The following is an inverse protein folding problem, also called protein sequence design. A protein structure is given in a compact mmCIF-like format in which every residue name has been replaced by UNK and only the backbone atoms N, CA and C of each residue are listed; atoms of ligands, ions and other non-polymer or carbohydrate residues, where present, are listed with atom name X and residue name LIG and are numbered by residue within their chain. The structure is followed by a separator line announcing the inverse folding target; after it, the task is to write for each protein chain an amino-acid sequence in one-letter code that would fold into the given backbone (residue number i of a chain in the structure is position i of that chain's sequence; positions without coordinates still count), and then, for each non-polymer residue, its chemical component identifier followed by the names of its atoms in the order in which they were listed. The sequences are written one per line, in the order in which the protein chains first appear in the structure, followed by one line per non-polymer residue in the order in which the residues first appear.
data_IF_141179195067
#
_entry.id   IF_141179195067
#
_cell.length_a   1.000
_cell.length_b   1.000
_cell.length_c   1.000
_cell.angle_alpha   90.00
_cell.angle_beta   90.00
_cell.angle_gamma   90.00
#
_symmetry.space_group_name_H-M   'P 1'
#
loop_
_entity.id
_entity.type
_entity.pdbx_description
1 polymer ?
#
# COMPACT_ATOMS: atom_id res chain seq x y z
N UNK A 1 -21.02 -39.01 1.38
CA UNK A 1 -21.49 -38.46 2.66
C UNK A 1 -22.94 -38.42 2.89
N UNK A 2 -23.73 -38.37 4.27
CA UNK A 2 -25.12 -38.08 4.37
C UNK A 2 -24.34 -36.08 4.20
N UNK A 3 -25.46 -35.27 4.09
CA UNK A 3 -25.58 -34.18 4.36
C UNK A 3 -25.36 -33.35 5.56
N UNK A 4 -24.34 -32.54 5.82
CA UNK A 4 -24.22 -32.44 6.87
C UNK A 4 -25.10 -31.18 8.01
N UNK A 5 -25.44 -31.73 8.66
CA UNK A 5 -26.73 -31.20 9.65
C UNK A 5 -26.74 -29.72 10.00
N UNK A 6 -27.46 -28.90 10.34
CA UNK A 6 -27.56 -27.51 10.45
C UNK A 6 -26.87 -27.32 11.80
N UNK A 7 -27.00 -28.01 12.87
CA UNK A 7 -25.90 -28.23 13.99
C UNK A 7 -24.60 -28.39 13.42
N UNK A 8 -23.94 -29.20 12.55
CA UNK A 8 -22.68 -29.64 12.35
C UNK A 8 -22.38 -28.60 11.84
N UNK A 9 -23.15 -27.65 10.47
CA UNK A 9 -22.76 -26.42 10.15
C UNK A 9 -22.42 -25.12 11.27
N UNK A 10 -23.39 -25.11 11.94
CA UNK A 10 -23.25 -23.80 13.03
C UNK A 10 -22.06 -24.03 14.09
N UNK A 11 -22.19 -25.35 14.66
CA UNK A 11 -20.73 -25.97 15.30
C UNK A 11 -19.01 -25.44 14.69
N UNK A 12 -19.44 -25.66 13.27
CA UNK A 12 -18.26 -25.61 12.74
C UNK A 12 -18.28 -23.73 12.19
N UNK A 13 -19.09 -22.91 12.63
CA UNK A 13 -19.32 -22.02 13.09
C UNK A 13 -19.37 -21.42 11.12
N UNK A 14 -19.66 -22.19 10.14
CA UNK A 14 -20.63 -22.19 8.74
C UNK A 14 -22.36 -21.82 8.76
N UNK A 15 -22.33 -20.88 7.79
CA UNK A 15 -23.61 -20.40 7.58
C UNK A 15 -24.36 -21.76 6.85
N UNK A 16 -25.72 -21.60 7.50
CA UNK A 16 -26.71 -22.51 7.11
C UNK A 16 -27.27 -22.96 5.81
N UNK A 17 -26.88 -21.95 5.22
CA UNK A 17 -27.20 -22.17 3.48
C UNK A 17 -24.97 -21.79 2.53
N UNK A 18 -24.24 -22.64 3.33
CA UNK A 18 -23.15 -22.70 2.64
C UNK A 18 -23.20 -23.93 2.39
N UNK A 19 -22.74 -24.07 0.68
CA UNK A 19 -22.77 -25.34 0.03
C UNK A 19 -21.43 -25.98 0.03
N UNK A 20 -21.55 -27.21 -0.23
CA UNK A 20 -19.89 -28.15 0.40
C UNK A 20 -20.14 -28.76 -0.69
N UNK A 21 -19.15 -28.84 -1.43
CA UNK A 21 -18.25 -29.40 -2.56
C UNK A 21 -17.24 -30.47 -2.52
N UNK A 22 -18.43 -31.75 -2.69
CA UNK A 22 -16.96 -32.92 -2.74
C UNK A 22 -15.48 -32.54 -2.99
N UNK A 23 -14.43 -32.31 -2.92
CA UNK A 23 -12.95 -32.29 -3.65
C UNK A 23 -11.93 -33.57 -3.85
N UNK A 24 -12.07 -34.42 -2.51
CA UNK A 24 -11.36 -35.92 -2.31
C UNK A 24 -11.75 -36.58 -1.67
N UNK A 25 -11.49 -37.83 -1.35
CA UNK A 25 -12.21 -38.96 -0.36
C UNK A 25 -11.45 -39.84 -0.41
N UNK A 26 -10.73 -40.66 1.04
CA UNK A 26 -10.33 -41.74 1.24
C UNK A 26 -10.50 -42.47 1.84
N UNK A 27 -10.70 -44.00 1.41
CA UNK A 27 -11.74 -45.17 1.71
C UNK A 27 -10.86 -45.84 2.94
N UNK A 28 -11.35 -46.36 3.78
CA UNK A 28 -10.88 -46.81 4.52
C UNK A 28 -10.36 -48.30 3.83
N UNK A 29 -9.24 -48.77 4.31
CA UNK A 29 -9.17 -50.19 3.80
C UNK A 29 -10.01 -51.05 4.04
N UNK A 30 -10.49 -51.95 3.63
CA UNK A 30 -11.64 -52.85 3.67
C UNK A 30 -11.17 -53.93 4.77
N UNK A 31 -11.82 -53.67 6.07
CA UNK A 31 -11.55 -54.41 7.09
C UNK A 31 -10.30 -55.67 6.89
N UNK A 32 -9.27 -55.96 7.17
CA UNK A 32 -8.60 -56.69 6.97
C UNK A 32 -9.11 -58.22 6.86
N UNK A 33 -9.39 -58.65 5.71
CA UNK A 33 -9.61 -60.10 5.68
C UNK A 33 -8.44 -61.14 6.40
N UNK A 34 -8.81 -61.53 7.58
CA UNK A 34 -7.65 -61.89 8.37
C UNK A 34 -7.02 -63.09 7.59
N UNK A 35 -6.00 -62.87 6.60
CA UNK A 35 -5.56 -63.77 5.59
C UNK A 35 -3.92 -63.36 6.85
N UNK A 36 -3.30 -64.61 7.51
CA UNK A 36 -2.20 -64.86 8.07
C UNK A 36 -1.66 -64.19 9.46
N UNK A 37 -1.78 -64.76 10.40
CA UNK A 37 -0.49 -64.75 11.22
C UNK A 37 0.27 -63.61 11.94
N UNK A 38 -0.19 -62.89 12.57
CA UNK A 38 0.60 -61.79 13.07
C UNK A 38 -0.26 -61.55 14.73
N UNK A 39 0.00 -61.90 15.81
CA UNK A 39 -0.59 -61.56 17.15
C UNK A 39 -0.45 -59.67 17.49
N UNK A 40 -1.36 -59.13 16.57
CA UNK A 40 -1.76 -57.56 17.28
C UNK A 40 -3.00 -58.31 18.24
N UNK A 41 -2.29 -58.57 19.27
CA UNK A 41 -3.31 -58.31 20.58
C UNK A 41 -4.80 -57.69 20.40
N UNK A 42 -5.82 -58.29 20.27
CA UNK A 42 -7.10 -57.07 19.89
C UNK A 42 -7.05 -56.48 20.99
N UNK A 43 -6.66 -54.84 20.80
CA UNK A 43 -6.91 -54.10 21.68
C UNK A 43 -8.13 -53.42 22.20
N UNK A 44 -8.58 -53.38 23.37
CA UNK A 44 -10.29 -53.07 23.39
C UNK A 44 -10.52 -52.13 22.94
N UNK A 45 -11.55 -51.84 21.91
CA UNK A 45 -11.93 -50.77 21.38
C UNK A 45 -12.56 -49.85 22.06
N UNK A 46 -12.72 -50.19 23.62
CA UNK A 46 -13.19 -49.15 24.76
C UNK A 46 -12.57 -49.18 25.37
N UNK A 47 -12.09 -48.05 24.80
CA UNK A 47 -10.40 -46.91 25.50
C UNK A 47 -10.70 -45.48 25.26
N UNK A 48 -10.47 -44.78 26.11
CA UNK A 48 -10.40 -43.53 25.92
C UNK A 48 -9.10 -42.94 24.92
N UNK A 49 -9.35 -42.03 23.85
CA UNK A 49 -8.63 -42.08 22.90
C UNK A 49 -7.20 -41.39 23.53
N UNK A 50 -7.54 -40.60 24.94
CA UNK A 50 -6.29 -40.50 25.67
C UNK A 50 -5.37 -41.44 25.93
N UNK A 51 -5.44 -42.72 26.31
CA UNK A 51 -5.41 -43.94 27.07
C UNK A 51 -5.10 -44.81 25.43
N UNK A 52 -5.30 -44.53 24.73
CA UNK A 52 -5.16 -45.52 23.09
C UNK A 52 -3.87 -44.49 22.98
N UNK A 53 -3.34 -43.24 22.47
CA UNK A 53 -2.81 -42.57 22.38
C UNK A 53 -0.94 -42.38 23.56
N UNK A 54 -1.17 -43.24 24.27
CA UNK A 54 -0.34 -43.99 25.16
C UNK A 54 0.36 -45.26 25.00
N UNK A 55 -0.41 -45.60 24.02
CA UNK A 55 0.86 -46.81 23.34
C UNK A 55 1.52 -46.76 22.32
N UNK A 56 1.80 -45.25 21.78
CA UNK A 56 2.64 -45.19 20.53
C UNK A 56 2.27 -45.68 19.66
N UNK A 57 0.88 -45.18 19.04
CA UNK A 57 0.50 -45.56 17.89
C UNK A 57 1.09 -45.58 16.33
N UNK A 58 1.54 -46.52 15.76
CA UNK A 58 1.89 -46.15 14.35
C UNK A 58 0.97 -45.67 13.39
N UNK A 59 0.96 -44.75 12.96
CA UNK A 59 0.56 -44.01 11.63
C UNK A 59 1.00 -44.26 9.99
N UNK A 60 0.15 -44.35 9.30
CA UNK A 60 0.20 -44.35 7.93
C UNK A 60 0.00 -43.23 7.40
N UNK A 61 0.41 -42.51 6.83
CA UNK A 61 0.27 -41.20 5.64
C UNK A 61 -0.72 -41.83 4.67
N UNK A 62 -1.45 -40.54 4.63
CA UNK A 62 -3.01 -40.28 3.78
C UNK A 62 -2.34 -39.84 3.09
N UNK A 63 -2.51 -39.24 1.57
CA UNK A 63 -2.44 -38.22 0.28
C UNK A 63 -4.48 -37.98 -0.55
N UNK A 64 -4.32 -36.88 0.45
CA UNK A 64 -5.72 -36.52 -0.01
C UNK A 64 -4.93 -35.66 -1.24
N UNK A 65 -6.15 -35.68 -2.67
CA UNK A 65 -5.92 -35.06 -4.04
C UNK A 65 -6.24 -33.37 -3.48
N UNK A 66 -5.36 -32.76 -4.09
CA UNK A 66 -5.58 -30.94 -3.63
C UNK A 66 -5.32 -30.81 -2.07
N UNK A 67 -5.10 -31.70 -1.44
CA UNK A 67 -4.92 -31.26 0.02
C UNK A 67 -3.81 -30.32 0.62
N UNK A 68 -2.61 -30.37 -0.25
CA UNK A 68 -1.24 -29.96 0.07
C UNK A 68 -1.42 -28.71 -0.87
N UNK A 69 -1.98 -28.65 -1.75
CA UNK A 69 -2.16 -27.02 -2.90
C UNK A 69 -3.46 -25.97 -1.78
N UNK A 70 -3.80 -26.69 -0.74
CA UNK A 70 -4.54 -25.68 -0.17
C UNK A 70 -4.29 -25.80 1.46
N UNK A 71 -3.66 -26.38 1.48
CA UNK A 71 -2.93 -26.52 2.95
C UNK A 71 -1.34 -26.57 3.29
N UNK A 72 -0.69 -26.01 2.28
CA UNK A 72 1.05 -25.92 2.56
C UNK A 72 1.35 -27.19 3.72
N UNK A 73 1.86 -27.95 4.14
CA UNK A 73 2.66 -28.07 4.82
C UNK A 73 1.40 -29.18 6.08
N UNK A 74 0.15 -29.50 5.37
CA UNK A 74 -0.76 -30.28 6.17
C UNK A 74 -0.27 -31.73 6.21
N UNK A 75 -0.79 -32.47 6.85
CA UNK A 75 0.00 -33.99 7.12
C UNK A 75 -1.21 -34.10 7.37
N UNK A 76 -2.00 -35.59 7.09
CA UNK A 76 -3.09 -36.42 6.90
C UNK A 76 -2.04 -38.14 7.07
N UNK A 77 -2.54 -38.35 8.62
CA UNK A 77 -2.45 -39.67 8.81
C UNK A 77 -3.16 -40.80 9.94
N UNK A 78 -3.80 -41.52 8.86
CA UNK A 78 -4.67 -43.18 9.34
C UNK A 78 -3.38 -44.07 10.72
N UNK A 79 -4.34 -44.44 11.70
CA UNK A 79 -3.53 -45.24 12.67
C UNK A 79 -3.53 -46.69 11.94
N UNK A 80 -2.63 -47.17 11.93
CA UNK A 80 -2.57 -48.57 10.88
C UNK A 80 -3.83 -49.78 11.81
N UNK A 81 -3.30 -49.66 13.25
CA UNK A 81 -3.95 -50.71 13.96
C UNK A 81 -6.14 -50.18 14.05
N UNK A 82 -6.86 -48.96 13.73
CA UNK A 82 -7.75 -48.52 14.03
C UNK A 82 -7.67 -47.43 12.84
N UNK A 83 -8.38 -47.95 11.71
CA UNK A 83 -8.77 -47.05 10.57
C UNK A 83 -9.88 -45.82 10.73
N UNK A 84 -10.24 -45.97 11.76
CA UNK A 84 -11.16 -45.13 12.56
C UNK A 84 -10.85 -43.59 12.95
N UNK A 85 -9.76 -43.83 13.71
CA UNK A 85 -8.34 -42.93 14.06
C UNK A 85 -7.67 -42.55 13.52
N UNK A 86 -8.15 -40.58 12.88
CA UNK A 86 -7.14 -40.16 12.06
C UNK A 86 -6.00 -38.50 12.40
N UNK A 87 -4.96 -38.67 12.54
CA UNK A 87 -4.41 -37.18 12.98
C UNK A 87 -3.65 -36.83 12.17
N UNK A 88 -4.26 -35.13 12.21
CA UNK A 88 -3.94 -34.24 11.76
C UNK A 88 -2.38 -32.97 12.13
N UNK A 89 -1.36 -33.08 11.33
CA UNK A 89 -0.27 -32.72 11.80
C UNK A 89 -0.03 -31.29 11.04
N UNK A 90 -0.09 -30.37 11.84
CA UNK A 90 0.38 -28.80 10.55
C UNK A 90 0.12 -27.13 11.79
N UNK A 91 0.67 -26.20 11.22
CA UNK A 91 1.04 -25.27 11.65
C UNK A 91 -1.09 -24.57 11.84
N UNK A 92 -1.63 -25.40 10.21
CA UNK A 92 -2.60 -24.93 10.34
C UNK A 92 -3.97 -25.85 10.46
N UNK A 93 -3.83 -26.50 11.85
CA UNK A 93 -4.68 -26.98 12.93
C UNK A 93 -4.85 -25.67 13.73
N UNK A 94 -3.97 -25.04 14.16
CA UNK A 94 -4.38 -24.08 15.00
C UNK A 94 -5.35 -23.30 14.76
N UNK A 95 -6.46 -23.20 15.49
CA UNK A 95 -7.48 -22.14 15.44
C UNK A 95 -9.22 -23.39 15.01
N UNK A 96 -8.44 -24.15 14.17
CA UNK A 96 -9.99 -25.31 13.78
C UNK A 96 -10.78 -25.24 14.64
N UNK A 97 -11.70 -25.92 14.40
CA UNK A 97 -13.27 -26.15 14.92
C UNK A 97 -13.64 -27.40 14.69
N UNK A 98 -13.13 -28.35 15.69
CA UNK A 98 -13.72 -29.52 15.74
C UNK A 98 -15.57 -29.92 15.68
N UNK A 99 -15.90 -30.87 15.17
CA UNK A 99 -16.55 -31.37 15.66
C UNK A 99 -17.18 -33.30 16.07
N UNK A 100 -17.61 -33.48 16.87
CA UNK A 100 -17.58 -34.77 17.27
C UNK A 100 -16.13 -35.30 18.58
N UNK A 101 -15.68 -35.99 18.67
CA UNK A 101 -14.74 -36.81 19.43
C UNK A 101 -13.50 -36.61 19.01
N UNK A 102 -12.45 -35.66 19.65
CA UNK A 102 -11.09 -35.59 19.68
C UNK A 102 -10.30 -35.05 20.34
N UNK A 103 -8.81 -35.17 20.11
CA UNK A 103 -8.27 -35.00 21.33
C UNK A 103 -7.01 -33.85 20.44
N UNK A 104 -6.32 -32.92 21.20
CA UNK A 104 -5.26 -32.01 20.95
C UNK A 104 -4.67 -32.36 21.30
N UNK A 105 -3.00 -32.99 21.05
CA UNK A 105 -1.59 -33.11 20.72
C UNK A 105 -0.87 -31.96 21.04
N UNK A 106 0.23 -32.12 21.81
CA UNK A 106 1.71 -31.25 21.37
C UNK A 106 1.43 -29.44 21.30
N UNK A 107 0.57 -29.03 22.42
CA UNK A 107 0.31 -27.94 22.72
C UNK A 107 -0.61 -27.52 21.64
N UNK A 108 -1.14 -28.24 20.84
CA UNK A 108 -2.50 -27.53 19.79
C UNK A 108 -1.71 -27.58 18.41
N UNK A 109 -0.40 -28.40 18.02
CA UNK A 109 0.05 -28.58 16.40
C UNK A 109 -0.65 -29.94 16.26
N UNK A 110 -0.77 -30.90 16.64
CA UNK A 110 -1.81 -32.07 16.28
C UNK A 110 -3.09 -32.01 16.47
N UNK A 111 -3.64 -32.76 16.16
CA UNK A 111 -4.96 -32.93 16.13
C UNK A 111 -5.64 -34.60 15.90
N UNK A 112 -5.93 -35.33 16.43
CA UNK A 112 -6.46 -36.29 16.60
C UNK A 112 -8.20 -36.19 16.58
N UNK A 113 -8.87 -37.28 15.29
CA UNK A 113 -10.39 -37.48 15.11
C UNK A 113 -10.38 -38.87 15.42
N UNK A 114 -11.83 -38.96 15.85
CA UNK A 114 -11.87 -40.06 16.55
C UNK A 114 -13.33 -40.63 16.00
N UNK A 115 -13.75 -41.31 14.44
CA UNK A 115 -14.57 -41.77 14.02
C UNK A 115 -15.58 -42.73 14.59
N UNK A 116 -15.03 -43.55 15.66
CA UNK A 116 -15.48 -44.89 16.08
C UNK A 116 -16.98 -44.60 16.91
N UNK A 117 -17.82 -43.36 17.20
CA UNK A 117 -18.64 -43.38 17.83
C UNK A 117 -19.87 -42.54 17.20
N UNK A 118 -19.31 -42.37 16.42
CA UNK A 118 -19.97 -40.90 15.19
C UNK A 118 -19.21 -40.43 14.45
N UNK A 119 -19.59 -39.81 13.34
CA UNK A 119 -18.58 -39.14 12.54
C UNK A 119 -18.09 -37.50 12.92
N UNK A 120 -16.86 -37.12 12.81
CA UNK A 120 -16.17 -36.49 13.35
C UNK A 120 -15.96 -35.09 12.35
N UNK A 121 -15.72 -33.82 12.62
CA UNK A 121 -15.55 -33.41 11.64
C UNK A 121 -14.65 -31.90 11.61
N UNK A 122 -13.56 -31.35 11.34
CA UNK A 122 -12.92 -30.25 11.38
C UNK A 122 -12.45 -29.20 10.17
N UNK A 123 -12.97 -27.90 10.73
CA UNK A 123 -13.51 -26.74 9.90
C UNK A 123 -11.10 -26.54 9.85
N UNK A 124 -11.19 -26.48 8.61
CA UNK A 124 -9.56 -26.34 8.19
C UNK A 124 -9.72 -24.51 7.15
N UNK A 125 -8.82 -23.86 8.10
CA UNK A 125 -8.74 -22.31 6.74
C UNK A 125 -7.61 -22.32 6.11
N UNK A 126 -7.98 -21.94 5.01
CA UNK A 126 -6.56 -22.00 3.85
C UNK A 126 -6.77 -20.14 3.75
N UNK A 127 -5.78 -19.69 2.99
CA UNK A 127 -5.12 -18.87 2.74
C UNK A 127 -6.40 -18.00 1.55
N UNK A 128 -7.00 -19.56 0.74
CA UNK A 128 -8.02 -18.84 -0.36
C UNK A 128 -9.70 -19.69 -0.37
N UNK A 129 -9.80 -20.48 0.47
CA UNK A 129 -10.93 -21.42 0.77
C UNK A 129 -10.94 -21.64 2.57
N UNK A 130 -12.14 -22.39 2.44
CA UNK A 130 -12.43 -22.84 3.59
C UNK A 130 -12.92 -24.43 3.39
N UNK A 131 -12.12 -25.71 3.87
CA UNK A 131 -12.56 -26.82 4.17
C UNK A 131 -13.01 -27.66 5.01
N UNK A 132 -13.59 -28.45 4.71
CA UNK A 132 -14.10 -29.35 6.31
C UNK A 132 -13.21 -30.46 5.47
N UNK A 133 -12.88 -31.38 6.63
CA UNK A 133 -12.49 -32.90 6.86
C UNK A 133 -13.37 -33.50 7.41
N UNK A 134 -14.05 -34.42 6.72
CA UNK A 134 -14.71 -35.10 7.47
C UNK A 134 -14.23 -36.56 7.70
N UNK A 135 -14.76 -37.15 8.80
CA UNK A 135 -14.26 -38.59 9.31
C UNK A 135 -15.48 -39.19 9.60
N UNK A 136 -15.71 -40.74 8.75
CA UNK A 136 -16.58 -41.35 9.08
C UNK A 136 -16.81 -42.59 8.27
N UNK A 137 -17.00 -43.07 9.29
CA UNK A 137 -16.27 -44.99 9.19
C UNK A 137 -15.06 -45.44 8.60
N UNK A 138 -13.80 -44.63 9.48
CA UNK A 138 -12.59 -44.56 9.20
C UNK A 138 -12.70 -44.23 7.24
N UNK A 139 -13.61 -43.63 6.64
CA UNK A 139 -13.29 -42.99 5.43
C UNK A 139 -13.29 -41.53 5.60
N UNK A 140 -12.44 -40.94 4.76
CA UNK A 140 -11.64 -39.24 5.12
C UNK A 140 -12.45 -38.77 3.39
N UNK A 141 -12.88 -37.32 4.03
CA UNK A 141 -13.54 -36.72 2.84
C UNK A 141 -13.26 -35.58 3.50
N UNK A 142 -12.44 -34.62 2.05
CA UNK A 142 -12.55 -32.96 1.48
C UNK A 142 -13.32 -32.59 1.07
N UNK A 143 -14.50 -31.63 2.08
CA UNK A 143 -15.51 -31.14 1.13
C UNK A 143 -14.62 -29.39 1.43
N UNK A 144 -15.07 -28.19 -0.12
CA UNK A 144 -14.70 -27.35 0.06
C UNK A 144 -16.15 -26.64 0.42
N UNK A 145 -16.04 -25.54 1.48
CA UNK A 145 -17.31 -24.65 1.85
C UNK A 145 -17.16 -23.73 0.59
N UNK A 146 -18.23 -23.67 -0.27
CA UNK A 146 -18.48 -22.37 -1.32
C UNK A 146 -18.99 -21.51 -0.45
N UNK A 147 -17.33 -20.76 0.09
CA UNK A 147 -17.63 -19.06 0.47
C UNK A 147 -18.15 -18.05 -0.60
N UNK A 148 -19.77 -18.28 -0.19
CA UNK A 148 -19.75 -17.17 -1.28
C UNK A 148 -18.76 -15.99 -0.84
N UNK A 149 -18.57 -15.50 -2.09
CA UNK A 149 -17.62 -14.69 -2.13
C UNK A 149 -18.01 -13.08 -1.60
N UNK A 150 -17.85 -13.28 0.10
CA UNK A 150 -18.51 -12.36 0.56
C UNK A 150 -18.88 -10.93 0.13
N UNK A 151 -19.64 -10.46 -0.22
CA UNK A 151 -19.75 -8.99 -0.70
C UNK A 151 -19.39 -7.85 0.63
N UNK A 152 -19.06 -8.73 1.89
CA UNK A 152 -18.40 -7.89 2.96
C UNK A 152 -17.08 -7.67 2.65
N UNK A 153 -16.44 -8.94 2.44
CA UNK A 153 -14.87 -8.90 1.57
C UNK A 153 -14.53 -7.83 0.77
N UNK A 154 -15.24 -7.79 -0.13
CA UNK A 154 -14.86 -6.95 -1.67
C UNK A 154 -15.15 -5.65 -1.33
N UNK A 155 -16.52 -5.37 -0.26
CA UNK A 155 -16.99 -4.13 0.09
C UNK A 155 -15.94 -3.56 1.06
N UNK A 156 -15.29 -4.82 2.08
CA UNK A 156 -13.85 -4.03 2.96
C UNK A 156 -12.97 -3.77 1.92
N UNK A 157 -12.62 -4.71 0.80
CA UNK A 157 -11.22 -4.32 -0.02
C UNK A 157 -11.63 -2.62 -1.11
N UNK A 158 -13.24 -2.89 -0.78
CA UNK A 158 -14.01 -1.35 -2.03
C UNK A 158 -13.56 -0.35 -0.95
N UNK A 159 -13.77 -0.57 0.55
CA UNK A 159 -13.39 0.47 1.44
C UNK A 159 -12.11 1.05 1.63
N UNK A 160 -11.43 -0.17 1.30
CA UNK A 160 -9.95 0.24 1.54
C UNK A 160 -9.19 1.17 -0.45
N UNK A 161 -9.80 0.86 -1.06
CA UNK A 161 -10.23 1.40 -2.30
C UNK A 161 -9.44 3.05 -2.16
N UNK A 162 -8.46 3.85 -2.11
CA UNK A 162 -8.09 5.02 -2.44
C UNK A 162 -8.84 5.96 -2.65
N UNK A 163 -9.29 6.75 -2.14
CA UNK A 163 -10.43 7.62 -2.75
C UNK A 163 -9.43 8.54 -3.98
N UNK A 164 -10.40 8.79 -5.13
CA UNK A 164 -9.97 9.26 -6.46
C UNK A 164 -9.05 10.54 -6.00
N UNK A 165 -7.42 10.73 -6.50
CA UNK A 165 -6.56 11.37 -5.95
C UNK A 165 -7.29 13.17 -6.33
N UNK A 166 -7.94 14.01 -5.70
CA UNK A 166 -8.11 15.37 -6.67
C UNK A 166 -7.31 15.69 -7.18
N UNK A 167 -8.22 15.96 -8.58
CA UNK A 167 -7.00 16.41 -9.77
C UNK A 167 -6.82 18.02 -9.48
N UNK A 168 -5.47 18.75 -9.68
CA UNK A 168 -5.51 20.02 -9.82
C UNK A 168 -5.82 20.32 -11.49
N UNK A 169 -6.75 21.46 -11.97
CA UNK A 169 -7.06 21.76 -12.67
C UNK A 169 -5.76 22.76 -13.16
N UNK A 170 -5.91 22.29 -15.12
CA UNK A 170 -4.82 23.47 -15.50
C UNK A 170 -5.13 24.89 -15.34
N UNK A 171 -3.96 26.21 -14.57
CA UNK A 171 -4.60 27.02 -14.28
C UNK A 171 -4.74 27.78 -15.94
N UNK A 172 -5.27 29.28 -16.03
CA UNK A 172 -4.92 30.09 -17.34
C UNK A 172 -4.03 31.36 -16.90
N UNK A 173 -3.14 30.77 -17.13
CA UNK A 173 -2.03 31.15 -16.87
C UNK A 173 -2.50 33.20 -17.53
N UNK A 174 -2.67 33.33 -18.26
CA UNK A 174 -2.95 34.76 -19.03
C UNK A 174 -3.87 35.39 -18.07
N UNK A 175 -4.96 34.27 -17.35
CA UNK A 175 -6.29 35.14 -16.52
C UNK A 175 -5.73 35.37 -15.22
N UNK A 176 -4.63 34.76 -15.00
CA UNK A 176 -4.01 34.66 -13.66
C UNK A 176 -3.24 36.04 -13.39
N UNK A 177 -2.58 36.78 -15.09
CA UNK A 177 -2.08 38.11 -14.68
C UNK A 177 -2.81 39.47 -14.77
N UNK A 178 -3.94 39.36 -14.19
CA UNK A 178 -5.00 40.47 -14.45
C UNK A 178 -4.95 41.00 -15.50
N UNK A 179 -4.54 40.83 -16.59
CA UNK A 179 -4.01 41.77 -18.10
C UNK A 179 -2.90 42.39 -17.83
N UNK A 180 -1.93 42.28 -16.79
CA UNK A 180 -0.26 42.31 -17.20
C UNK A 180 0.45 41.49 -17.61
N UNK A 181 1.63 42.07 -17.94
CA UNK A 181 2.28 41.61 -19.44
C UNK A 181 3.58 40.23 -18.37
N UNK A 182 3.79 39.43 -18.99
CA UNK A 182 4.62 38.33 -18.39
C UNK A 182 5.86 38.39 -19.38
N UNK A 183 6.72 38.84 -18.81
CA UNK A 183 7.91 38.34 -19.30
C UNK A 183 7.62 36.92 -20.20
N UNK A 184 8.57 37.07 -21.36
CA UNK A 184 8.68 35.39 -22.19
C UNK A 184 9.11 33.96 -21.47
N UNK A 185 9.88 34.15 -20.48
CA UNK A 185 10.55 33.71 -19.72
C UNK A 185 9.69 32.39 -18.87
N UNK A 186 9.03 33.58 -17.94
CA UNK A 186 7.87 33.11 -16.93
C UNK A 186 6.92 32.96 -17.76
N UNK A 187 5.95 33.59 -18.81
CA UNK A 187 5.14 32.80 -19.76
C UNK A 187 5.57 31.62 -20.43
N UNK A 188 6.15 31.38 -21.15
CA UNK A 188 7.20 29.80 -21.42
C UNK A 188 6.93 28.72 -20.45
N UNK A 189 7.40 29.19 -19.10
CA UNK A 189 7.98 28.33 -18.68
C UNK A 189 6.86 28.34 -18.13
N UNK A 190 5.69 29.34 -17.48
CA UNK A 190 4.77 28.56 -16.48
C UNK A 190 3.77 28.09 -17.15
N UNK A 191 3.14 28.05 -18.86
CA UNK A 191 2.36 27.34 -19.64
C UNK A 191 2.85 25.90 -19.70
N UNK A 192 4.08 25.59 -19.96
CA UNK A 192 4.82 24.24 -20.29
C UNK A 192 4.44 23.68 -18.81
N UNK A 193 4.59 24.22 -17.66
CA UNK A 193 4.80 23.47 -16.12
C UNK A 193 2.60 23.39 -16.10
N UNK A 194 2.01 24.40 -16.38
CA UNK A 194 0.25 24.38 -16.28
C UNK A 194 -0.24 23.16 -17.36
N UNK A 195 0.46 22.78 -18.54
CA UNK A 195 -0.11 21.63 -19.32
C UNK A 195 1.02 20.19 -18.72
N UNK A 196 1.68 20.41 -17.67
CA UNK A 196 2.36 19.29 -17.30
C UNK A 196 1.31 17.54 -16.91
N UNK A 197 1.44 16.55 -16.85
CA UNK A 197 0.39 15.99 -16.44
C UNK A 197 0.13 15.14 -15.18
N UNK A 198 1.47 15.73 -14.42
CA UNK A 198 1.55 15.93 -12.59
C UNK A 198 0.86 17.38 -12.19
N UNK A 199 0.31 16.72 -11.11
CA UNK A 199 -0.95 17.63 -10.77
C UNK A 199 0.16 18.94 -10.10
N UNK A 200 0.93 18.66 -8.96
CA UNK A 200 1.88 19.37 -8.13
C UNK A 200 2.68 20.61 -9.39
N UNK A 201 2.63 19.81 -10.33
CA UNK A 201 3.60 20.73 -11.21
C UNK A 201 2.78 22.12 -12.10
N UNK A 202 0.92 21.58 -12.41
CA UNK A 202 0.36 22.74 -12.74
C UNK A 202 0.35 23.47 -11.42
N UNK A 203 0.39 23.44 -9.96
CA UNK A 203 -0.02 24.01 -9.13
C UNK A 203 1.19 25.25 -8.71
N UNK A 204 2.16 24.59 -8.96
CA UNK A 204 3.57 25.52 -8.85
C UNK A 204 3.39 25.94 -10.71
N UNK A 205 2.82 25.85 -11.81
CA UNK A 205 2.94 26.76 -12.57
C UNK A 205 2.39 28.17 -12.28
N UNK A 206 1.00 27.94 -11.28
CA UNK A 206 0.26 29.16 -10.78
C UNK A 206 1.41 30.35 -9.67
N UNK A 207 1.82 29.29 -9.00
CA UNK A 207 3.11 29.89 -7.57
C UNK A 207 3.80 30.87 -8.23
N UNK A 208 4.42 29.91 -9.45
CA UNK A 208 5.54 30.77 -10.16
C UNK A 208 5.03 32.17 -10.78
N UNK A 209 4.20 32.37 -11.31
CA UNK A 209 3.38 33.42 -11.81
C UNK A 209 3.40 34.45 -10.37
N UNK A 210 2.65 33.86 -9.35
CA UNK A 210 2.59 34.87 -8.17
C UNK A 210 3.47 35.23 -7.64
N UNK A 211 4.79 34.59 -7.39
CA UNK A 211 5.93 34.73 -7.14
C UNK A 211 6.88 35.45 -7.38
N UNK A 212 7.12 35.38 -8.98
CA UNK A 212 8.02 36.02 -9.58
C UNK A 212 7.47 36.57 -10.86
N UNK A 213 6.19 37.34 -10.81
CA UNK A 213 5.78 38.58 -11.31
C UNK A 213 6.35 39.58 -11.48
N UNK A 214 6.54 40.56 -12.23
CA UNK A 214 7.22 41.88 -12.18
C UNK A 214 6.78 42.77 -13.42
N UNK A 215 6.49 43.89 -13.13
CA UNK A 215 6.65 44.77 -13.97
C UNK A 215 7.50 44.97 -14.98
N UNK A 216 7.23 44.95 -16.21
CA UNK A 216 8.76 45.42 -16.89
C UNK A 216 9.05 46.92 -17.39
N UNK A 217 8.73 47.58 -17.24
CA UNK A 217 8.72 49.19 -16.97
C UNK A 217 7.82 50.27 -15.84
N UNK A 218 8.23 51.57 -16.15
CA UNK A 218 7.70 52.22 -15.03
C UNK A 218 6.36 52.52 -15.24
N UNK A 219 6.08 52.30 -16.65
CA UNK A 219 4.21 52.65 -16.66
C UNK A 219 4.06 51.56 -16.63
N UNK A 220 3.89 50.21 -16.51
CA UNK A 220 3.29 48.87 -16.15
C UNK A 220 3.56 49.03 -14.44
N UNK A 221 4.76 49.24 -13.97
CA UNK A 221 4.36 49.55 -12.17
C UNK A 221 3.48 50.68 -11.68
N UNK A 222 3.53 51.97 -12.35
CA UNK A 222 2.18 53.03 -12.09
C UNK A 222 1.37 51.97 -11.82
N UNK A 223 0.78 51.72 -13.11
CA UNK A 223 -0.62 51.06 -13.55
C UNK A 223 -1.12 49.67 -12.91
N UNK A 224 0.11 49.33 -12.14
CA UNK A 224 -0.09 47.86 -11.17
C UNK A 224 -0.28 48.91 -9.59
N UNK A 225 0.13 49.32 -9.43
CA UNK A 225 0.51 50.41 -8.22
C UNK A 225 -1.26 50.79 -7.76
N UNK A 226 -1.31 51.68 -9.26
CA UNK A 226 -2.84 52.09 -9.30
C UNK A 226 -3.52 51.44 -8.80
N UNK A 227 -3.61 49.86 -9.51
CA UNK A 227 -4.51 49.13 -9.24
C UNK A 227 -4.46 48.20 -7.73
N UNK A 228 -3.25 48.51 -7.52
CA UNK A 228 -3.26 47.93 -5.61
C UNK A 228 -4.04 48.77 -5.22
N UNK A 229 -3.92 49.93 -5.18
CA UNK A 229 -4.09 51.18 -4.62
C UNK A 229 -5.88 51.29 -4.72
N UNK A 230 -6.03 51.28 -5.77
CA UNK A 230 -7.90 51.23 -5.86
C UNK A 230 -8.38 49.98 -5.42
N UNK A 231 -8.08 48.70 -4.75
CA UNK A 231 -8.52 47.83 -4.54
C UNK A 231 -8.73 46.68 -5.87
N UNK A 232 -8.12 46.76 -7.23
CA UNK A 232 -7.98 46.10 -8.35
C UNK A 232 -7.32 44.88 -7.97
N UNK A 233 -7.32 43.84 -8.96
CA UNK A 233 -6.60 42.60 -8.46
C UNK A 233 -5.38 42.70 -9.84
N UNK A 234 -3.85 42.70 -8.78
CA UNK A 234 -2.50 42.20 -9.63
C UNK A 234 -2.44 40.27 -9.07
N UNK A 235 -1.48 39.98 -10.30
CA UNK A 235 -1.20 38.54 -10.01
C UNK A 235 -1.42 38.08 -9.19
N UNK A 236 -0.07 38.14 -8.05
CA UNK A 236 -0.35 37.39 -7.26
C UNK A 236 -1.89 37.12 -6.24
N UNK A 237 -2.81 38.13 -6.14
CA UNK A 237 -4.28 37.82 -6.20
C UNK A 237 -5.02 37.45 -6.59
N UNK A 238 -5.16 37.23 -8.02
CA UNK A 238 -5.79 36.29 -8.89
C UNK A 238 -4.84 35.11 -8.43
N UNK A 239 -4.35 34.84 -8.61
CA UNK A 239 -3.10 32.90 -8.29
C UNK A 239 -3.92 32.73 -7.03
N UNK A 240 -4.12 33.27 -6.06
CA UNK A 240 -4.28 33.26 -4.63
C UNK A 240 -5.58 32.70 -4.46
N UNK A 241 -6.87 33.89 -4.98
CA UNK A 241 -7.67 33.29 -5.24
C UNK A 241 -8.37 32.48 -6.06
N UNK A 242 -7.49 31.94 -7.09
CA UNK A 242 -8.02 30.76 -7.99
C UNK A 242 -7.41 29.56 -6.87
N UNK A 243 -6.50 29.40 -6.32
CA UNK A 243 -5.96 28.75 -5.66
C UNK A 243 -6.66 28.04 -4.39
N UNK A 244 -7.44 29.47 -3.68
CA UNK A 244 -8.24 29.12 -3.05
C UNK A 244 -10.24 28.59 -2.81
N UNK A 245 -10.03 28.57 -4.45
CA UNK A 245 -11.65 28.30 -5.35
C UNK A 245 -11.23 26.71 -4.97
N UNK A 246 -10.07 26.06 -5.20
CA UNK A 246 -9.88 24.41 -5.32
C UNK A 246 -10.39 23.82 -3.95
N UNK A 247 -11.02 22.63 -4.23
CA UNK A 247 -11.10 21.93 -2.86
C UNK A 247 -10.34 21.41 -2.28
N UNK A 248 -11.22 21.49 -0.64
CA UNK A 248 -9.84 21.08 0.51
C UNK A 248 -9.02 19.91 0.61
N UNK A 249 -9.51 19.11 -0.05
CA UNK A 249 -8.98 17.73 -0.91
C UNK A 249 -7.66 18.06 -1.83
N UNK A 250 -7.81 18.96 -2.82
CA UNK A 250 -6.33 19.34 -3.37
C UNK A 250 -5.46 19.71 -2.68
N UNK A 251 -5.79 20.67 -1.59
CA UNK A 251 -4.93 21.25 -0.80
C UNK A 251 -3.78 20.31 -0.17
N UNK A 252 -4.76 19.54 0.55
CA UNK A 252 -3.88 18.25 1.22
C UNK A 252 -3.25 17.47 0.26
N UNK A 253 -3.95 16.98 -0.80
CA UNK A 253 -3.03 16.47 -1.85
C UNK A 253 -1.68 17.23 -2.30
N UNK A 254 -1.73 18.23 -2.64
CA UNK A 254 -0.58 19.01 -3.20
C UNK A 254 0.18 19.56 -1.94
N UNK A 255 -0.08 19.52 -0.49
CA UNK A 255 0.89 19.78 0.49
C UNK A 255 1.34 17.91 0.69
N UNK A 256 0.93 16.87 0.71
CA UNK A 256 1.66 15.63 0.83
C UNK A 256 2.74 15.28 -0.74
N UNK A 257 2.11 15.45 -1.93
CA UNK A 257 3.05 15.18 -2.74
C UNK A 257 4.19 16.20 -2.74
N UNK A 258 4.32 17.48 -2.07
CA UNK A 258 5.23 18.35 -2.11
C UNK A 258 6.01 17.86 -1.17
N UNK A 259 5.60 17.38 -0.13
CA UNK A 259 6.59 16.88 1.06
C UNK A 259 7.09 15.27 0.51
N UNK A 260 6.76 14.63 -0.57
CA UNK A 260 7.14 13.34 -1.24
C UNK A 260 8.23 14.03 -2.23
N UNK A 261 8.40 14.70 -2.86
CA UNK A 261 8.81 15.54 -3.49
C UNK A 261 10.05 15.83 -3.05
N UNK A 262 9.82 16.60 -2.09
CA UNK A 262 11.08 17.49 -0.87
C UNK A 262 11.68 15.87 -0.42
N UNK A 263 11.71 15.10 0.00
CA UNK A 263 11.98 13.67 0.39
C UNK A 263 13.00 13.04 -0.87
N UNK A 264 12.12 13.10 -2.26
CA UNK A 264 12.72 12.27 -3.68
C UNK A 264 13.79 13.25 -3.62
N UNK A 265 13.85 14.89 -3.91
CA UNK A 265 15.16 15.65 -3.41
C UNK A 265 16.47 15.51 -2.59
N UNK A 266 15.95 15.28 -1.42
CA UNK A 266 16.87 14.91 -0.54
C UNK A 266 17.91 13.81 -0.73
N UNK A 267 17.31 12.85 -1.02
CA UNK A 267 17.76 11.03 -1.38
C UNK A 267 18.30 11.36 -2.80
N UNK A 268 18.19 12.48 -4.06
CA UNK A 268 18.94 12.54 -4.95
C UNK A 268 20.66 13.12 -4.17
N UNK A 269 20.79 13.95 -3.25
CA UNK A 269 22.21 14.67 -3.35
C UNK A 269 23.21 13.55 -3.09
N UNK A 270 23.00 12.53 -2.64
CA UNK A 270 24.47 12.29 -2.83
C UNK A 270 24.65 11.32 -4.10
N UNK A 271 23.60 10.79 -4.64
CA UNK A 271 23.63 10.80 -6.05
C UNK A 271 24.23 11.66 -7.08
N UNK A 272 24.13 12.81 -6.53
CA UNK A 272 24.70 14.16 -7.66
C UNK A 272 25.94 14.19 -7.24
N UNK A 273 26.34 14.25 -6.00
CA UNK A 273 27.53 13.96 -5.65
C UNK A 273 28.74 12.91 -6.45
N UNK A 274 28.04 11.99 -6.18
CA UNK A 274 28.84 10.63 -6.93
C UNK A 274 29.09 11.26 -8.11
N UNK A 275 28.15 11.54 -9.02
CA UNK A 275 27.92 11.92 -10.45
C UNK A 275 29.08 12.99 -11.06
N UNK A 276 29.00 13.92 -9.99
CA UNK A 276 30.18 15.39 -10.16
C UNK A 276 31.89 15.15 -10.19
N UNK A 277 31.66 13.51 -9.31
CA UNK A 277 33.36 13.35 -9.94
C UNK A 277 33.67 12.73 -11.29
N UNK A 278 32.20 11.95 -11.92
CA UNK A 278 32.27 11.04 -13.10
C UNK A 278 32.25 12.01 -14.27
N UNK A 279 31.43 12.20 -14.23
CA UNK A 279 30.93 13.58 -15.35
C UNK A 279 30.45 14.72 -14.73
N UNK A 280 30.96 15.54 -14.78
CA UNK A 280 30.95 17.01 -14.14
C UNK A 280 30.03 17.63 -14.92
N UNK A 281 29.78 17.30 -16.45
CA UNK A 281 29.56 18.27 -17.23
C UNK A 281 27.33 17.72 -17.37
N UNK A 282 27.43 16.44 -17.25
CA UNK A 282 25.67 15.85 -16.61
C UNK A 282 25.58 16.37 -15.38
N UNK A 283 26.29 16.46 -14.70
CA UNK A 283 26.31 16.56 -12.55
C UNK A 283 25.73 18.31 -12.73
N UNK A 284 26.17 19.01 -14.20
CA UNK A 284 25.61 20.46 -13.82
C UNK A 284 24.38 20.73 -14.23
N UNK A 285 23.86 19.91 -15.16
CA UNK A 285 22.17 19.86 -15.65
C UNK A 285 21.67 18.84 -14.89
N UNK A 286 21.71 18.13 -13.77
CA UNK A 286 21.59 17.44 -12.89
C UNK A 286 21.05 18.45 -11.97
N UNK A 287 22.05 19.48 -11.54
CA UNK A 287 22.06 20.19 -10.34
C UNK A 287 21.11 21.12 -10.56
N UNK A 288 21.55 22.09 -11.92
CA UNK A 288 20.52 22.74 -12.37
C UNK A 288 18.87 22.41 -11.89
N UNK A 289 18.89 21.40 -12.54
CA UNK A 289 17.38 20.57 -12.16
C UNK A 289 16.92 20.36 -11.34
N UNK A 290 17.68 20.50 -10.30
CA UNK A 290 17.46 19.83 -8.83
C UNK A 290 17.11 21.29 -8.04
N UNK A 291 17.61 22.31 -8.23
CA UNK A 291 17.41 23.73 -7.85
C UNK A 291 16.04 24.21 -8.14
N UNK A 292 16.02 24.08 -9.71
CA UNK A 292 14.49 24.56 -10.11
C UNK A 292 13.21 23.76 -9.72
N UNK A 293 13.72 22.53 -9.64
CA UNK A 293 12.40 21.67 -8.68
C UNK A 293 12.54 22.41 -7.02
N UNK A 294 13.54 22.00 -6.68
CA UNK A 294 13.23 22.77 -4.95
C UNK A 294 12.74 24.30 -4.93
N UNK A 295 12.76 24.96 -5.96
CA UNK A 295 12.08 26.18 -6.22
C UNK A 295 10.57 26.04 -6.92
N UNK A 296 10.26 24.49 -6.85
CA UNK A 296 8.95 24.81 -7.84
C UNK A 296 8.74 24.27 -6.17
N UNK A 297 8.94 23.42 -5.19
CA UNK A 297 8.49 23.34 -3.97
C UNK A 297 8.25 25.02 -3.41
N UNK A 298 8.71 25.44 -3.28
CA UNK A 298 8.93 27.08 -2.87
C UNK A 298 7.00 27.83 -3.57
N UNK A 299 7.46 27.57 -4.75
CA UNK A 299 6.08 27.95 -5.31
C UNK A 299 4.52 27.41 -4.85
N UNK A 300 4.13 26.15 -4.80
CA UNK A 300 3.48 25.36 -3.93
C UNK A 300 3.49 26.18 -2.12
N UNK A 301 4.49 25.84 -1.52
CA UNK A 301 4.32 27.01 -0.14
C UNK A 301 4.13 27.83 -0.45
N UNK A 302 4.78 28.96 -1.08
CA UNK A 302 4.09 30.26 -1.08
C UNK A 302 2.30 30.09 -1.34
N UNK A 303 1.86 29.23 -2.21
CA UNK A 303 0.23 29.48 -2.49
C UNK A 303 -0.54 28.21 -1.23
N UNK A 304 0.29 27.62 -0.32
CA UNK A 304 -0.52 26.96 0.74
C UNK A 304 0.01 28.37 2.05
N UNK A 305 0.93 28.86 2.42
CA UNK A 305 0.69 30.01 3.02
C UNK A 305 -0.10 30.72 2.86
N UNK A 306 -0.44 30.72 1.71
CA UNK A 306 -1.96 32.47 1.39
C UNK A 306 -3.01 31.68 1.92
N UNK A 307 -2.95 30.59 2.06
CA UNK A 307 -4.17 29.63 2.88
C UNK A 307 -4.37 29.25 4.32
N UNK A 308 -2.89 29.73 5.08
CA UNK A 308 -2.88 29.28 6.11
C UNK A 308 -2.40 28.04 6.36
N UNK A 309 -2.04 27.01 5.55
CA UNK A 309 -1.88 25.93 5.29
C UNK A 309 -0.14 25.49 5.29
N UNK A 310 0.51 24.23 5.13
CA UNK A 310 2.27 24.17 4.67
C UNK A 310 3.28 24.28 5.58
N UNK A 311 2.33 24.22 6.84
CA UNK A 311 3.18 24.37 7.84
C UNK A 311 4.45 23.00 7.87
N UNK A 312 3.64 21.89 7.09
CA UNK A 312 4.45 20.57 7.08
C UNK A 312 5.45 20.80 6.22
N UNK A 313 5.22 21.28 5.06
CA UNK A 313 6.24 21.54 4.14
C UNK A 313 7.10 22.67 4.13
N UNK A 314 7.18 23.78 4.95
CA UNK A 314 7.62 24.81 5.56
C UNK A 314 9.29 24.06 6.28
N UNK A 315 8.27 22.81 7.03
CA UNK A 315 9.73 22.17 8.06
C UNK A 315 10.36 21.42 7.27
N UNK A 316 10.10 21.17 6.07
CA UNK A 316 10.43 20.13 5.34
C UNK A 316 11.43 20.82 4.09
N UNK A 317 11.17 22.00 3.57
CA UNK A 317 12.27 22.30 3.04
C UNK A 317 13.18 22.89 4.28
N UNK A 318 13.00 23.34 5.12
CA UNK A 318 14.18 23.96 5.47
C UNK A 318 14.85 22.69 5.97
N UNK A 319 14.33 21.44 6.68
CA UNK A 319 15.47 20.22 6.51
C UNK A 319 16.10 20.11 4.98
N UNK A 320 15.23 20.38 4.32
CA UNK A 320 16.34 20.39 2.33
C UNK A 320 17.25 20.75 2.66
N UNK A 321 17.01 22.14 2.66
CA UNK A 321 17.98 23.36 2.36
C UNK A 321 19.14 23.17 3.42
N UNK A 322 19.17 22.31 4.57
CA UNK A 322 19.99 22.25 5.53
C UNK A 322 20.78 21.10 5.24
N UNK A 323 19.99 19.89 4.43
CA UNK A 323 20.90 18.81 4.15
C UNK A 323 21.53 19.57 2.80
N UNK A 324 20.95 20.11 1.74
CA UNK A 324 21.77 20.53 0.69
C UNK A 324 23.02 21.29 1.17
N UNK A 325 23.05 22.01 1.64
CA UNK A 325 23.96 22.68 2.51
C UNK A 325 24.96 22.29 2.81
N UNK A 326 25.04 20.40 3.21
CA UNK A 326 26.18 19.36 3.53
C UNK A 326 26.62 19.17 2.16
N UNK A 327 26.75 19.57 1.26
CA UNK A 327 26.97 19.53 -0.49
C UNK A 327 27.08 20.52 -0.98
N UNK A 328 27.35 21.35 -0.49
CA UNK A 328 27.89 22.78 -0.53
C UNK A 328 28.96 22.89 -2.25
N UNK A 329 29.78 21.72 -2.12
CA UNK A 329 30.79 21.24 -3.29
C UNK A 329 30.05 21.37 -4.56
N UNK A 330 28.70 21.00 -4.57
CA UNK A 330 27.92 20.91 -5.56
C UNK A 330 27.63 22.09 -6.21
N UNK A 331 27.18 23.28 -5.13
CA UNK A 331 26.75 23.85 -5.57
C UNK A 331 28.47 25.38 -6.17
N UNK A 332 29.35 25.13 -5.66
CA UNK A 332 30.16 26.44 -5.62
C UNK A 332 31.17 25.83 -7.24
N UNK A 333 30.59 25.03 -7.58
CA UNK A 333 31.03 24.87 -9.17
C UNK A 333 30.23 25.67 -9.98
N UNK A 334 28.72 25.65 -9.71
CA UNK A 334 27.63 25.34 -11.07
C UNK A 334 27.30 27.01 -10.95
N UNK A 335 27.29 27.44 -12.24
CA UNK A 335 27.29 28.17 -13.13
C UNK A 335 25.88 28.37 -13.71
N UNK A 336 24.88 29.35 -13.05
CA UNK A 336 23.48 29.46 -13.13
C UNK A 336 23.18 31.07 -13.52
N UNK A 337 24.14 31.51 -13.57
CA UNK A 337 24.00 33.08 -14.37
C UNK A 337 22.81 33.96 -15.40
N UNK A 338 22.94 32.34 -16.28
CA UNK A 338 22.07 33.05 -17.51
C UNK A 338 20.68 32.15 -17.41
N UNK A 339 19.76 31.57 -15.77
CA UNK A 339 18.84 30.97 -15.97
C UNK A 339 17.95 32.03 -15.68
N UNK A 340 17.13 32.49 -16.23
CA UNK A 340 16.13 34.01 -15.91
C UNK A 340 15.40 33.69 -14.65
N UNK A 341 15.14 32.24 -14.24
CA UNK A 341 14.06 32.01 -13.13
C UNK A 341 14.91 32.20 -11.96
N UNK A 342 16.16 31.58 -11.93
CA UNK A 342 16.79 31.99 -10.43
C UNK A 342 17.58 33.16 -10.52
N UNK A 343 17.49 33.91 -11.58
CA UNK A 343 17.90 35.41 -11.14
C UNK A 343 16.40 35.99 -10.50
N UNK A 344 15.65 35.68 -11.68
CA UNK A 344 13.83 36.20 -11.07
C UNK A 344 14.13 35.99 -9.51
N UNK A 345 14.10 34.62 -9.16
CA UNK A 345 14.57 34.31 -7.71
C UNK A 345 15.48 35.51 -6.36
N UNK A 346 16.52 35.41 -7.16
CA UNK A 346 17.62 36.36 -6.47
C UNK A 346 17.37 38.07 -6.23
N UNK A 347 16.29 38.73 -6.93
CA UNK A 347 15.92 39.71 -7.16
C UNK A 347 14.73 39.57 -6.50
N UNK A 348 13.88 38.60 -6.13
CA UNK A 348 12.84 38.71 -5.26
C UNK A 348 12.60 38.05 -4.12
N UNK A 349 13.54 37.56 -3.89
CA UNK A 349 13.05 36.84 -2.70
C UNK A 349 15.01 36.58 -2.17
N UNK A 350 15.54 37.55 -1.82
CA UNK A 350 17.17 37.77 -1.89
C UNK A 350 17.47 37.13 -0.52
N UNK A 351 16.62 36.92 0.13
CA UNK A 351 17.17 35.43 1.21
C UNK A 351 16.94 34.54 1.30
N UNK A 352 16.90 33.83 -0.13
CA UNK A 352 16.63 32.50 -0.64
C UNK A 352 17.93 32.15 -1.26
N UNK A 353 18.38 31.08 -0.53
CA UNK A 353 19.98 30.97 -0.92
C UNK A 353 20.82 30.66 -2.51
N UNK A 354 19.32 29.10 -2.91
CA UNK A 354 19.23 28.72 -4.25
C UNK A 354 19.45 29.67 -5.48
N UNK A 355 18.59 30.87 -4.98
CA UNK A 355 18.93 32.29 -5.86
C UNK A 355 20.17 33.14 -5.82
N UNK A 356 20.84 33.08 -4.92
CA UNK A 356 22.08 33.80 -4.52
C UNK A 356 23.27 33.35 -5.28
N UNK A 357 22.99 31.84 -5.74
CA UNK A 357 23.77 31.20 -6.79
C UNK A 357 24.16 31.89 -8.61
N UNK A 358 22.68 32.75 -8.76
CA UNK A 358 22.68 33.33 -9.85
C UNK A 358 23.60 34.60 -10.04
N UNK A 359 23.48 35.34 -8.90
CA UNK A 359 24.30 36.42 -8.69
C UNK A 359 25.76 36.51 -8.07
N UNK A 360 25.86 35.06 -7.31
CA UNK A 360 27.71 34.69 -7.33
C UNK A 360 28.21 34.53 -8.28
#
# INVERSE_FOLDING_TARGET
MKQLTSKVLAELGLELDTELIPVASDLAPNAPVAQGRATASEMPRSGSLADLLRTAPVFNQIQLEGLAERFPGLQLRRWLSDPFIVLLEAGAVRGSKPFGAHEWLDEGASLVLDSRQGPTFVRLEGSTCVCILGCQEGNIELLEASTPTSSASLDALEKWRAAPIPDVPRPDIRALTAGGRLQNWLLTESEQMASAAWPLRRLCAAGLVARLWSPEDSQELRESLTRALTGSWGPRKATVDWFRALEQGVHHQVESSAMEEADELSQQLPTLQSHALVDPESATRQCLQWLLDRDDLECALFLLRCIETGKSLEGKLAELDRHASEFESLWATLDVSENERLRAVAWQEPDAWWGQLAVA
#
